data_IF_007252563634
#
_entry.id   IF_007252563634
#
_cell.length_a   1.000
_cell.length_b   1.000
_cell.length_c   1.000
_cell.angle_alpha   90.00
_cell.angle_beta   90.00
_cell.angle_gamma   90.00
#
_symmetry.space_group_name_H-M   'P 1'
#
loop_
_entity.id
_entity.type
_entity.pdbx_description
1 polymer ?
#
# COMPACT_ATOMS: atom_id res chain seq x y z
N UNK A 1 26.85 -25.29 6.88
CA UNK A 1 26.50 -26.25 6.06
C UNK A 1 25.06 -27.42 6.30
N UNK A 2 24.03 -27.14 5.44
CA UNK A 2 22.96 -27.70 5.82
C UNK A 2 22.75 -29.33 5.57
N UNK A 3 23.01 -30.26 6.72
CA UNK A 3 22.71 -31.61 6.46
C UNK A 3 22.07 -31.97 5.61
N UNK A 4 22.10 -33.39 4.75
CA UNK A 4 20.87 -33.78 3.50
C UNK A 4 19.95 -34.35 4.55
N UNK A 5 19.88 -34.52 6.12
CA UNK A 5 18.93 -35.03 7.31
C UNK A 5 17.68 -33.72 7.30
N UNK A 6 18.58 -32.38 6.92
CA UNK A 6 18.40 -30.80 7.97
C UNK A 6 17.04 -30.78 6.45
N UNK A 7 17.70 -31.01 5.37
CA UNK A 7 17.20 -30.77 3.74
C UNK A 7 16.16 -31.81 3.85
N UNK A 8 15.90 -32.92 3.95
CA UNK A 8 14.74 -33.60 3.50
C UNK A 8 13.74 -33.34 4.88
N UNK A 9 14.18 -32.70 6.22
CA UNK A 9 13.14 -32.66 6.94
C UNK A 9 12.23 -31.13 6.34
N UNK A 10 12.85 -30.15 5.68
CA UNK A 10 12.73 -28.86 5.64
C UNK A 10 11.52 -29.22 4.21
N UNK A 11 12.18 -29.90 3.62
CA UNK A 11 10.66 -30.60 1.97
C UNK A 11 9.84 -31.16 2.56
N UNK A 12 9.88 -32.38 3.72
CA UNK A 12 8.74 -32.69 4.47
C UNK A 12 7.89 -31.74 5.08
N UNK A 13 8.80 -30.97 5.66
CA UNK A 13 7.99 -29.69 6.39
C UNK A 13 7.15 -28.86 5.33
N UNK A 14 7.63 -28.63 4.19
CA UNK A 14 7.10 -27.67 3.18
C UNK A 14 6.01 -28.60 2.39
N UNK A 15 6.02 -29.16 2.21
CA UNK A 15 5.03 -30.36 1.68
C UNK A 15 3.46 -30.34 2.32
N UNK A 16 3.85 -30.26 3.86
CA UNK A 16 2.98 -30.57 4.76
C UNK A 16 2.35 -29.69 4.28
N UNK A 17 2.92 -28.48 4.93
CA UNK A 17 2.17 -26.91 4.91
C UNK A 17 1.38 -26.71 3.36
N UNK A 18 2.01 -26.79 2.29
CA UNK A 18 1.79 -27.48 1.17
C UNK A 18 -0.10 -27.82 0.88
N UNK A 19 0.38 -28.70 1.66
CA UNK A 19 -1.30 -29.38 1.99
C UNK A 19 -2.08 -28.46 2.31
N UNK A 20 -1.79 -28.22 3.82
CA UNK A 20 -2.62 -27.68 4.39
C UNK A 20 -3.16 -26.37 4.01
N UNK A 21 -2.36 -25.55 3.29
CA UNK A 21 -2.91 -24.42 2.45
C UNK A 21 -3.96 -24.36 1.72
N UNK A 22 -3.57 -25.74 0.82
CA UNK A 22 -4.57 -26.71 -0.30
C UNK A 22 -6.19 -26.79 0.43
N UNK A 23 -6.16 -27.60 1.21
CA UNK A 23 -7.15 -27.75 2.28
C UNK A 23 -8.27 -26.54 2.20
N UNK A 24 -7.15 -25.45 3.02
CA UNK A 24 -8.05 -23.89 4.12
C UNK A 24 -8.62 -22.95 2.51
N UNK A 25 -7.74 -23.39 1.49
CA UNK A 25 -7.87 -22.56 0.26
C UNK A 25 -9.13 -23.22 -0.66
N UNK A 26 -8.95 -24.22 -0.60
CA UNK A 26 -10.72 -25.64 -1.19
C UNK A 26 -11.93 -25.14 -0.04
N UNK A 27 -11.80 -25.50 1.18
CA UNK A 27 -12.72 -24.77 1.75
C UNK A 27 -13.27 -23.37 1.89
N UNK A 28 -12.62 -22.37 1.14
CA UNK A 28 -12.87 -21.24 1.10
C UNK A 28 -13.32 -20.98 -0.65
N UNK A 29 -13.45 -22.58 -1.34
CA UNK A 29 -13.91 -22.42 -2.61
C UNK A 29 -15.60 -21.21 -2.93
N UNK A 30 -15.22 -20.17 -3.29
CA UNK A 30 -16.75 -19.38 -3.44
C UNK A 30 -17.19 -20.19 -4.79
N UNK A 31 -17.94 -20.91 -4.95
CA UNK A 31 -19.15 -21.21 -6.11
C UNK A 31 -19.74 -20.14 -6.57
N UNK A 32 -19.51 -19.55 -7.64
CA UNK A 32 -19.80 -18.28 -8.13
C UNK A 32 -21.16 -18.30 -7.91
N UNK A 33 -21.68 -19.09 -8.44
CA UNK A 33 -23.69 -19.70 -9.14
C UNK A 33 -23.21 -19.32 -10.21
N UNK A 34 -23.99 -20.17 -11.47
CA UNK A 34 -23.97 -19.10 -12.71
C UNK A 34 -25.19 -18.61 -12.32
N UNK A 35 -25.25 -17.18 -12.31
CA UNK A 35 -26.13 -16.43 -11.61
C UNK A 35 -28.52 -16.90 -12.25
N UNK A 36 -28.82 -16.49 -11.21
CA UNK A 36 -30.36 -17.18 -12.02
C UNK A 36 -30.70 -15.96 -12.96
N UNK A 37 -30.55 -16.87 -14.40
CA UNK A 37 -30.64 -16.15 -15.12
C UNK A 37 -32.10 -16.88 -15.33
N UNK A 38 -33.17 -15.56 -14.97
CA UNK A 38 -34.22 -15.88 -15.34
C UNK A 38 -34.73 -15.31 -16.22
N UNK A 39 -34.10 -15.87 -16.98
CA UNK A 39 -34.72 -15.26 -18.63
C UNK A 39 -36.42 -15.11 -18.98
N UNK A 40 -37.12 -14.09 -18.67
CA UNK A 40 -38.44 -13.79 -19.71
C UNK A 40 -37.94 -12.83 -20.32
N UNK A 41 -38.18 -13.46 -21.99
CA UNK A 41 -37.39 -12.53 -23.05
C UNK A 41 -38.23 -10.95 -22.78
N UNK A 42 -37.58 -9.94 -22.42
CA UNK A 42 -38.26 -9.00 -22.67
C UNK A 42 -37.16 -8.39 -23.24
N UNK A 43 -37.46 -7.32 -24.41
CA UNK A 43 -36.49 -6.74 -25.43
C UNK A 43 -35.49 -6.16 -25.09
N UNK A 44 -34.02 -6.71 -26.02
CA UNK A 44 -32.85 -6.95 -25.58
C UNK A 44 -32.30 -5.37 -25.39
N UNK A 45 -33.00 -4.01 -25.68
CA UNK A 45 -32.35 -2.44 -25.49
C UNK A 45 -32.48 -2.13 -24.18
N UNK A 46 -33.94 -2.82 -23.52
CA UNK A 46 -33.95 -2.30 -21.82
C UNK A 46 -33.20 -2.50 -20.90
N UNK A 47 -32.63 -3.34 -21.05
CA UNK A 47 -31.38 -4.45 -20.38
C UNK A 47 -30.40 -3.74 -20.31
N UNK A 48 -29.34 -3.69 -21.41
CA UNK A 48 -28.50 -2.84 -21.27
C UNK A 48 -28.53 -1.48 -20.65
N UNK A 49 -29.42 -0.74 -20.43
CA UNK A 49 -29.78 0.59 -20.23
C UNK A 49 -30.03 0.57 -18.50
N UNK A 50 -30.59 -0.45 -18.29
CA UNK A 50 -30.98 -0.82 -16.55
C UNK A 50 -29.76 -1.26 -16.16
N UNK A 51 -28.65 -1.94 -16.41
CA UNK A 51 -27.50 -2.76 -15.88
C UNK A 51 -26.48 -1.54 -15.91
N UNK A 52 -26.28 -0.42 -16.66
CA UNK A 52 -25.51 0.84 -16.60
C UNK A 52 -25.91 1.62 -15.34
N UNK A 53 -27.56 2.39 -15.21
CA UNK A 53 -27.82 2.79 -14.03
C UNK A 53 -27.67 2.01 -12.58
N UNK A 54 -27.63 0.99 -12.75
CA UNK A 54 -27.22 0.40 -11.54
C UNK A 54 -25.94 0.41 -11.02
N UNK A 55 -25.13 0.13 -11.93
CA UNK A 55 -23.45 0.30 -12.13
C UNK A 55 -22.81 1.64 -11.63
N UNK A 56 -23.87 2.92 -12.11
CA UNK A 56 -23.83 4.15 -11.92
C UNK A 56 -23.83 4.24 -10.72
N UNK A 57 -25.34 3.96 -10.37
CA UNK A 57 -25.49 4.10 -8.99
C UNK A 57 -24.94 3.80 -7.76
N UNK A 58 -23.94 2.14 -8.01
CA UNK A 58 -23.45 1.65 -7.57
C UNK A 58 -22.01 2.69 -6.75
N UNK A 59 -21.45 3.07 -8.37
CA UNK A 59 -20.48 4.00 -8.25
C UNK A 59 -20.70 5.32 -8.14
N UNK A 60 -22.00 5.84 -7.47
CA UNK A 60 -22.06 6.94 -6.82
C UNK A 60 -22.12 6.78 -5.14
N UNK A 61 -22.79 5.23 -5.51
CA UNK A 61 -22.39 4.87 -3.02
C UNK A 61 -20.80 4.97 -3.53
N UNK A 62 -20.33 4.27 -4.04
CA UNK A 62 -19.11 4.06 -3.37
C UNK A 62 -17.89 5.83 -2.83
N UNK A 63 -18.53 6.20 -4.52
CA UNK A 63 -17.77 7.54 -4.07
C UNK A 63 -18.45 8.60 -3.01
N UNK A 64 -19.54 8.45 -2.62
CA UNK A 64 -20.40 9.23 -1.39
C UNK A 64 -19.59 8.42 -0.23
N UNK A 65 -19.82 7.06 -0.07
CA UNK A 65 -18.90 6.40 1.28
C UNK A 65 -17.54 6.89 1.11
N UNK A 66 -16.12 7.15 -0.08
CA UNK A 66 -15.33 7.75 0.40
C UNK A 66 -15.41 8.77 0.75
N UNK A 67 -15.92 9.69 0.37
CA UNK A 67 -16.23 11.37 0.20
C UNK A 67 -16.05 11.34 2.12
N UNK A 68 -17.34 10.65 2.81
CA UNK A 68 -17.63 10.10 4.18
C UNK A 68 -16.35 10.09 5.00
N UNK A 69 -15.65 8.92 3.95
CA UNK A 69 -14.35 8.56 4.72
C UNK A 69 -13.41 9.73 4.88
N UNK A 70 -12.86 9.79 3.83
CA UNK A 70 -12.10 11.48 3.97
C UNK A 70 -12.36 12.80 4.91
N UNK A 71 -13.84 12.79 4.69
CA UNK A 71 -14.60 14.03 5.53
C UNK A 71 -14.01 13.64 7.11
N UNK A 72 -14.79 12.26 7.47
CA UNK A 72 -14.67 11.63 8.74
C UNK A 72 -12.97 11.72 9.52
N UNK A 73 -11.89 11.47 8.58
CA UNK A 73 -10.25 11.30 8.61
C UNK A 73 -9.99 12.80 8.98
N UNK A 74 -10.71 13.64 8.68
CA UNK A 74 -10.20 14.94 8.13
C UNK A 74 -10.41 15.60 9.68
N UNK A 75 -11.53 15.25 10.48
CA UNK A 75 -12.55 15.59 11.49
C UNK A 75 -11.38 14.74 12.98
N UNK A 76 -11.38 13.87 12.40
CA UNK A 76 -10.54 13.20 13.56
C UNK A 76 -9.02 13.70 13.36
N UNK A 77 -8.23 14.03 12.38
CA UNK A 77 -6.90 15.18 12.67
C UNK A 77 -7.55 16.40 13.26
N UNK A 78 -8.55 16.89 12.99
CA UNK A 78 -8.37 18.11 13.67
C UNK A 78 -8.72 18.27 14.79
N UNK A 79 -9.42 17.70 15.33
CA UNK A 79 -9.87 16.73 16.56
C UNK A 79 -8.51 16.68 17.79
N UNK A 80 -7.76 15.73 16.98
CA UNK A 80 -6.23 15.61 18.13
C UNK A 80 -5.37 16.73 17.65
N UNK A 81 -5.18 17.26 16.19
CA UNK A 81 -4.26 18.91 16.26
C UNK A 81 -4.57 19.67 17.23
N UNK A 82 -5.81 19.67 17.69
CA UNK A 82 -6.81 20.73 18.79
C UNK A 82 -6.48 20.56 20.05
N UNK A 83 -6.99 19.12 20.31
CA UNK A 83 -6.95 18.54 21.40
C UNK A 83 -5.52 18.64 22.30
N UNK A 84 -5.00 17.81 21.64
CA UNK A 84 -3.12 17.85 21.73
C UNK A 84 -3.36 16.77 22.42
N UNK A 85 -1.84 15.66 21.99
CA UNK A 85 -1.65 13.92 22.55
C UNK A 85 -1.54 13.74 23.76
N UNK A 86 -1.85 15.04 24.57
CA UNK A 86 -1.16 14.63 25.96
C UNK A 86 -2.39 14.33 26.93
N UNK A 87 -3.31 14.64 26.47
CA UNK A 87 -4.71 14.26 27.63
C UNK A 87 -5.30 12.83 27.35
N UNK A 88 -4.88 12.23 26.49
CA UNK A 88 -5.54 10.98 25.98
C UNK A 88 -5.51 10.06 26.77
N UNK A 89 -6.80 9.41 26.34
CA UNK A 89 -7.03 7.95 27.06
C UNK A 89 -5.92 6.61 25.99
N UNK A 90 -5.51 5.82 26.95
CA UNK A 90 -4.86 4.75 25.90
C UNK A 90 -4.96 3.89 24.90
N UNK A 91 -6.36 4.20 24.61
CA UNK A 91 -7.32 4.46 23.25
C UNK A 91 -6.24 5.17 22.07
N UNK A 92 -6.66 6.22 22.24
CA UNK A 92 -6.07 7.53 21.81
C UNK A 92 -4.42 7.40 21.23
N UNK A 93 -4.28 7.19 22.55
CA UNK A 93 -2.37 6.97 22.35
C UNK A 93 -1.80 5.98 21.43
N UNK A 94 -2.86 4.88 21.05
CA UNK A 94 -2.91 4.19 19.94
C UNK A 94 -3.37 4.21 18.91
N UNK A 95 -4.62 5.04 18.68
CA UNK A 95 -4.94 5.78 17.72
C UNK A 95 -4.32 6.72 16.91
N UNK A 96 -3.59 7.67 17.29
CA UNK A 96 -2.61 8.59 16.35
C UNK A 96 -1.89 7.95 15.64
N UNK A 97 -0.95 7.19 16.79
CA UNK A 97 0.26 7.12 15.94
C UNK A 97 -0.15 5.84 14.80
N UNK A 98 -1.07 5.20 15.04
CA UNK A 98 -1.47 4.38 13.52
C UNK A 98 -2.24 5.07 12.70
N UNK A 99 -2.77 6.33 12.57
CA UNK A 99 -3.92 6.47 11.67
C UNK A 99 -3.41 7.66 10.85
N UNK A 100 -2.67 8.98 12.47
CA UNK A 100 -2.07 10.58 11.85
C UNK A 100 -0.45 10.09 11.72
N UNK A 101 0.05 9.26 12.09
CA UNK A 101 1.56 9.07 11.97
C UNK A 101 1.61 10.24 10.48
N UNK A 102 2.44 11.25 11.29
CA UNK A 102 2.68 12.08 9.96
C UNK A 102 3.20 11.91 8.68
N UNK A 103 3.30 11.46 7.95
CA UNK A 103 3.84 11.03 6.51
C UNK A 103 4.36 11.83 5.83
N UNK A 104 4.66 13.69 6.29
CA UNK A 104 4.83 14.46 5.43
C UNK A 104 5.15 15.53 6.63
N UNK A 105 5.42 15.21 7.92
CA UNK A 105 6.15 16.43 9.03
C UNK A 105 6.89 15.77 9.50
N UNK A 106 7.98 16.40 9.59
CA UNK A 106 9.98 16.55 9.62
C UNK A 106 9.87 17.33 10.89
N UNK A 107 8.76 17.40 11.43
CA UNK A 107 8.70 18.58 12.67
C UNK A 107 10.17 17.66 13.73
N UNK A 108 11.44 18.38 13.18
CA UNK A 108 12.63 17.81 14.17
C UNK A 108 12.92 18.49 15.40
N UNK A 109 12.31 18.39 16.31
CA UNK A 109 12.09 18.51 17.63
C UNK A 109 12.75 17.53 18.50
N UNK A 110 13.92 17.58 18.54
CA UNK A 110 15.13 17.19 19.38
C UNK A 110 14.22 16.72 20.68
N UNK A 111 15.24 15.65 20.79
CA UNK A 111 16.09 14.61 22.21
C UNK A 111 17.35 13.92 21.49
N UNK A 112 18.11 15.28 22.95
CA UNK A 112 19.57 15.20 22.69
C UNK A 112 20.17 14.52 22.79
N UNK A 113 21.10 14.10 21.95
CA UNK A 113 22.58 13.18 22.78
C UNK A 113 22.59 12.14 21.83
N UNK A 114 23.71 12.69 21.02
CA UNK A 114 25.12 11.99 20.40
C UNK A 114 24.78 11.34 18.44
N UNK A 115 25.11 11.70 17.58
CA UNK A 115 26.48 12.66 17.18
C UNK A 115 26.05 13.86 16.51
N UNK A 116 27.32 14.56 16.08
CA UNK A 116 27.06 16.02 15.62
C UNK A 116 27.60 15.69 14.04
N UNK A 117 26.92 15.78 12.97
CA UNK A 117 27.42 16.26 11.94
C UNK A 117 26.59 16.98 11.24
N UNK A 118 27.20 17.69 10.48
CA UNK A 118 26.42 19.05 10.68
C UNK A 118 25.34 19.51 9.78
N UNK A 119 23.81 19.98 9.96
CA UNK A 119 23.24 20.68 9.17
C UNK A 119 23.63 21.71 8.43
N UNK A 120 24.16 21.62 6.99
CA UNK A 120 24.78 22.96 6.21
C UNK A 120 22.89 22.68 4.91
N UNK A 121 22.13 23.47 5.10
CA UNK A 121 22.03 24.37 4.22
C UNK A 121 23.10 24.66 3.53
N UNK A 122 22.60 24.46 1.99
CA UNK A 122 23.81 25.06 0.80
C UNK A 122 23.79 23.44 -0.13
N UNK A 123 23.72 23.63 -0.95
CA UNK A 123 23.82 22.69 -2.30
C UNK A 123 24.84 21.32 -1.84
N UNK A 124 24.13 20.39 -1.36
CA UNK A 124 25.18 18.90 -1.29
C UNK A 124 25.11 18.84 -2.59
N UNK A 125 26.05 16.99 -2.57
CA UNK A 125 25.88 16.54 -3.60
C UNK A 125 25.00 16.02 -3.89
N UNK A 126 24.46 15.37 -5.30
CA UNK A 126 23.79 14.50 -5.50
C UNK A 126 23.53 13.49 -4.38
N UNK A 127 22.21 13.46 -3.79
CA UNK A 127 22.09 12.16 -3.07
C UNK A 127 21.79 11.04 -3.66
N UNK A 128 22.65 10.14 -3.69
CA UNK A 128 22.50 8.95 -4.20
C UNK A 128 21.70 8.09 -3.65
N UNK A 129 20.43 7.49 -3.97
CA UNK A 129 19.65 6.10 -3.62
C UNK A 129 20.32 5.11 -3.88
N UNK A 130 20.81 3.93 -3.04
CA UNK A 130 21.18 2.46 -3.44
C UNK A 130 19.95 1.69 -2.50
N UNK A 131 19.78 0.67 -3.27
CA UNK A 131 18.11 -0.22 -3.38
C UNK A 131 18.74 -1.81 -3.67
N UNK A 132 18.83 -2.71 -2.86
CA UNK A 132 18.44 -3.68 -3.64
C UNK A 132 16.99 -4.74 -3.69
N UNK A 133 16.65 -5.18 -4.49
CA UNK A 133 15.64 -5.99 -5.13
C UNK A 133 15.82 -7.27 -5.48
N UNK A 134 14.97 -8.01 -5.87
CA UNK A 134 14.84 -9.24 -6.47
C UNK A 134 14.17 -8.57 -8.16
N UNK A 135 15.40 -9.65 -8.50
CA UNK A 135 14.86 -10.05 -10.04
C UNK A 135 13.75 -9.64 -10.82
N UNK A 136 13.43 -8.58 -11.76
CA UNK A 136 12.01 -8.21 -12.16
C UNK A 136 12.20 -6.97 -12.63
N UNK A 137 10.73 -6.93 -13.33
CA UNK A 137 10.61 -5.63 -13.31
C UNK A 137 10.01 -4.59 -12.73
N UNK A 138 10.75 -3.12 -12.79
CA UNK A 138 10.30 -1.80 -11.76
C UNK A 138 10.15 -0.92 -12.40
N UNK A 139 9.14 0.00 -11.42
CA UNK A 139 8.72 1.39 -12.42
C UNK A 139 9.07 1.94 -11.26
N UNK A 140 10.21 3.11 -11.64
CA UNK A 140 11.19 4.00 -10.56
C UNK A 140 10.55 5.25 -10.55
N UNK A 141 9.53 6.09 -9.80
CA UNK A 141 9.28 7.35 -9.89
C UNK A 141 10.20 8.12 -8.42
N UNK A 142 10.88 9.18 -9.44
CA UNK A 142 11.16 10.50 -8.35
C UNK A 142 10.23 11.51 -8.82
N UNK A 143 10.54 12.49 -7.38
CA UNK A 143 9.77 13.34 -7.32
C UNK A 143 10.52 14.77 -6.29
N UNK A 144 10.45 16.38 -6.73
CA UNK A 144 10.89 17.55 -5.76
C UNK A 144 9.96 18.23 -5.70
N UNK A 145 9.91 18.63 -4.50
CA UNK A 145 8.54 19.90 -4.42
C UNK A 145 8.97 20.94 -5.45
N UNK A 146 8.17 21.35 -6.38
CA UNK A 146 8.58 22.17 -7.25
C UNK A 146 8.79 21.74 -8.74
N UNK A 147 9.12 20.75 -9.20
CA UNK A 147 9.24 20.05 -10.37
C UNK A 147 8.82 18.74 -10.70
N UNK A 148 8.49 18.56 -11.79
CA UNK A 148 7.89 17.55 -12.68
C UNK A 148 8.40 15.98 -12.13
N UNK A 149 7.29 15.28 -11.55
CA UNK A 149 7.38 14.12 -11.25
C UNK A 149 7.97 13.04 -12.96
N UNK A 150 9.28 12.26 -12.48
CA UNK A 150 9.55 11.68 -13.76
C UNK A 150 9.36 10.22 -12.80
N UNK A 151 9.19 9.36 -14.24
CA UNK A 151 9.08 7.59 -13.93
C UNK A 151 9.66 7.10 -14.37
N UNK A 152 10.59 5.83 -14.50
CA UNK A 152 11.04 5.17 -15.67
C UNK A 152 11.01 3.49 -15.10
N UNK A 153 11.20 3.33 -16.36
CA UNK A 153 10.63 1.49 -16.02
C UNK A 153 12.32 0.47 -16.33
N UNK A 154 12.31 -0.31 -14.77
CA UNK A 154 14.17 -1.03 -15.69
C UNK A 154 13.42 -2.72 -15.20
N UNK A 155 13.96 -3.07 -16.09
CA UNK A 155 14.13 -4.43 -15.81
C UNK A 155 15.42 -5.20 -15.50
N UNK A 156 15.31 -5.78 -14.21
CA UNK A 156 16.45 -6.40 -13.27
C UNK A 156 16.88 -7.70 -13.86
N UNK A 157 17.88 -8.43 -13.91
CA UNK A 157 18.32 -9.57 -13.90
C UNK A 157 19.29 -9.75 -12.83
N UNK A 158 19.26 -11.47 -12.40
CA UNK A 158 19.75 -11.41 -11.08
C UNK A 158 21.14 -11.57 -11.13
N UNK A 159 21.89 -10.41 -9.91
CA UNK A 159 23.33 -10.20 -10.16
C UNK A 159 23.60 -8.29 -10.71
N UNK A 160 22.46 -8.32 -11.33
CA UNK A 160 22.65 -6.59 -12.01
C UNK A 160 22.44 -5.67 -11.05
N UNK A 161 23.38 -4.37 -11.03
CA UNK A 161 23.33 -3.41 -10.91
C UNK A 161 23.37 -2.13 -11.42
N UNK A 162 21.87 -1.51 -11.42
CA UNK A 162 21.78 -0.79 -12.42
C UNK A 162 21.42 0.98 -11.84
N UNK A 163 22.56 1.95 -12.29
CA UNK A 163 22.27 3.40 -11.62
C UNK A 163 21.10 4.11 -12.71
N UNK A 164 20.53 4.74 -11.52
CA UNK A 164 19.44 5.57 -11.92
C UNK A 164 19.26 6.80 -12.08
N UNK A 165 19.19 7.89 -13.00
CA UNK A 165 19.79 9.57 -12.67
C UNK A 165 18.13 9.95 -12.89
N UNK A 166 17.80 10.64 -11.97
CA UNK A 166 16.73 11.36 -12.18
C UNK A 166 16.94 13.08 -12.42
N UNK A 167 16.44 13.47 -13.34
CA UNK A 167 17.00 15.39 -13.65
C UNK A 167 15.43 16.13 -13.13
N UNK A 168 15.30 16.48 -12.03
CA UNK A 168 14.28 16.94 -10.92
C UNK A 168 14.54 18.30 -10.78
#
# INVERSE_FOLDING_TARGET
MATLASLEHSLRQSARRGREVLERASRRKVDWGELPHTYTPVADEDRAVYSKKTMEELQEAFSTITEFMAETHIHCKRFYDSVGCSQGSNIEKKHVPRYHKHIGATKIESSSQLRQHGRSQGQGPPDDFYMEVAPGLYTISASRPGSQQQTQMIDLDPGDTVSVTFNL
#
